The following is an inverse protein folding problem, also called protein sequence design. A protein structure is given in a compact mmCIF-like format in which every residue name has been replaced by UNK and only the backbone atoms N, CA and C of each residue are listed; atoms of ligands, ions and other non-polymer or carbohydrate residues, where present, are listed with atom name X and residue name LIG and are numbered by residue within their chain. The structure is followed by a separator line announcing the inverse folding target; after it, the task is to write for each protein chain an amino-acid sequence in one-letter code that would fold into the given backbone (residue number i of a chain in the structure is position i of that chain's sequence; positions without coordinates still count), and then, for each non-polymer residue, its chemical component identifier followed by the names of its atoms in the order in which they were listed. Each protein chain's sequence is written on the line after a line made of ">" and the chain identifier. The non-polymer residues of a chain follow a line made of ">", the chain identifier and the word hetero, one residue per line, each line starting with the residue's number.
data_IF_565015006110
#
_entry.id   IF_565015006110
#
_cell.length_a   1.000
_cell.length_b   1.000
_cell.length_c   1.000
_cell.angle_alpha   90.00
_cell.angle_beta   90.00
_cell.angle_gamma   90.00
#
_symmetry.space_group_name_H-M   'P 1'
#
loop_
_entity.id
_entity.type
_entity.pdbx_description
1 polymer ?
#
# COMPACT_ATOMS: atom_id res chain seq x y z
N UNK A 1 -9.61 19.68 -15.11
CA UNK A 1 -9.58 19.49 -13.99
C UNK A 1 -8.00 19.05 -12.90
N UNK A 2 -8.00 19.74 -12.16
CA UNK A 2 -6.66 18.80 -11.74
C UNK A 2 -6.92 17.57 -11.10
N UNK A 3 -5.90 16.57 -11.09
CA UNK A 3 -6.09 15.52 -10.87
C UNK A 3 -6.07 15.55 -9.44
N UNK A 4 -6.22 14.03 -9.08
CA UNK A 4 -6.11 14.03 -7.02
C UNK A 4 -5.28 13.63 -7.11
N UNK A 5 -4.57 13.84 -6.00
CA UNK A 5 -3.11 12.93 -5.37
C UNK A 5 -3.95 11.64 -5.16
N UNK A 6 -2.00 11.10 -5.34
CA UNK A 6 -2.28 9.61 -5.15
C UNK A 6 -1.25 9.34 -4.07
N UNK A 7 -1.54 8.55 -2.67
CA UNK A 7 -0.35 8.16 -2.10
C UNK A 7 -0.91 6.63 -1.42
N UNK A 8 0.73 5.91 -1.58
CA UNK A 8 0.77 4.62 -1.91
C UNK A 8 1.94 4.46 -0.44
N UNK A 9 1.16 3.63 0.72
CA UNK A 9 1.38 3.50 1.82
C UNK A 9 2.47 1.74 1.71
N UNK A 10 3.45 1.73 1.33
CA UNK A 10 4.67 0.85 1.32
C UNK A 10 5.03 0.19 2.43
N UNK A 11 5.34 -1.20 2.50
CA UNK A 11 5.72 -0.97 3.65
C UNK A 11 5.43 -2.76 3.96
N UNK A 12 5.81 -3.80 4.95
CA UNK A 12 5.77 -4.74 5.27
C UNK A 12 4.61 -5.59 5.64
N UNK A 13 3.78 -6.91 5.61
CA UNK A 13 2.42 -6.76 6.69
C UNK A 13 2.84 -7.01 8.20
N UNK A 14 1.58 -6.23 8.65
CA UNK A 14 1.91 -6.10 10.21
C UNK A 14 2.88 -4.30 10.41
N UNK A 15 3.15 -3.69 9.04
CA UNK A 15 3.67 -2.29 9.82
C UNK A 15 3.10 -1.38 10.09
N UNK A 16 1.52 -1.53 9.92
CA UNK A 16 0.83 -0.67 10.20
C UNK A 16 0.11 0.24 9.67
N UNK A 17 0.15 -0.17 8.30
CA UNK A 17 -0.52 0.94 7.08
C UNK A 17 -1.95 0.61 7.08
N UNK A 18 -2.73 -0.23 7.50
CA UNK A 18 -4.10 -0.52 7.48
C UNK A 18 -4.48 0.54 8.53
N UNK A 19 -3.91 0.43 9.45
CA UNK A 19 -4.14 1.76 10.82
C UNK A 19 -3.82 3.30 10.37
N UNK A 20 -3.04 3.25 9.38
CA UNK A 20 -2.44 4.81 9.65
C UNK A 20 -3.57 5.02 8.26
N UNK A 21 -4.04 3.86 7.59
CA UNK A 21 -5.17 4.57 6.31
C UNK A 21 -6.24 5.10 7.03
N UNK A 22 -6.66 4.09 8.16
CA UNK A 22 -8.00 4.06 8.82
C UNK A 22 -7.78 5.57 9.65
N UNK A 23 -6.77 6.01 10.24
CA UNK A 23 -6.17 7.36 10.82
C UNK A 23 -6.92 8.21 9.87
N UNK A 24 -6.01 8.26 7.97
CA UNK A 24 -6.51 9.21 7.60
C UNK A 24 -7.96 9.52 6.90
N UNK A 25 -8.73 8.24 6.88
CA UNK A 25 -9.73 8.57 6.48
C UNK A 25 -10.87 9.26 7.89
N UNK A 26 -10.71 9.14 8.69
CA UNK A 26 -10.78 9.81 10.17
C UNK A 26 -10.94 11.29 10.06
N UNK A 27 -9.79 11.23 9.31
CA UNK A 27 -10.38 13.24 9.15
C UNK A 27 -11.37 14.07 8.73
N UNK A 28 -11.57 15.39 9.18
CA UNK A 28 -12.11 15.53 8.55
C UNK A 28 -11.41 17.21 7.69
N UNK A 29 -10.39 17.34 7.55
CA UNK A 29 -9.38 18.29 6.67
C UNK A 29 -9.12 17.79 5.28
N UNK A 30 -8.97 16.41 4.99
CA UNK A 30 -9.08 15.85 4.07
C UNK A 30 -9.72 14.78 3.58
N UNK A 31 -10.14 14.26 2.71
CA UNK A 31 -11.07 13.05 1.93
C UNK A 31 -10.04 12.47 1.33
N UNK A 32 -10.23 10.99 0.87
CA UNK A 32 -10.09 9.63 0.35
C UNK A 32 -10.33 8.50 0.37
N UNK A 33 -10.16 8.54 -1.48
CA UNK A 33 -10.86 6.85 -1.21
C UNK A 33 -9.51 5.93 -1.21
N UNK A 34 -10.00 4.86 -0.86
CA UNK A 34 -9.07 3.77 -0.42
C UNK A 34 -9.42 2.90 -1.39
N UNK A 35 -8.05 2.34 -1.98
CA UNK A 35 -8.16 0.74 -2.74
C UNK A 35 -6.62 0.21 -1.67
N UNK A 36 -7.28 -1.18 -1.85
CA UNK A 36 -6.61 -2.12 -0.82
C UNK A 36 -6.34 -3.45 -2.00
N UNK A 37 -5.07 -4.01 -1.52
CA UNK A 37 -5.05 -5.54 -2.34
C UNK A 37 -6.03 -6.55 -1.67
N UNK A 38 -6.75 -6.14 -0.46
CA UNK A 38 -7.42 -7.15 -0.12
C UNK A 38 -8.91 -6.72 -0.65
N UNK A 39 -9.15 -5.64 -1.25
CA UNK A 39 -10.25 -5.76 -1.75
C UNK A 39 -10.48 -6.19 -3.17
N UNK A 40 -9.56 -5.73 -4.10
CA UNK A 40 -9.68 -6.69 -5.31
C UNK A 40 -9.19 -8.03 -5.72
N UNK A 41 -8.63 -8.75 -4.48
CA UNK A 41 -8.32 -10.14 -4.09
C UNK A 41 -9.89 -10.88 -3.89
N UNK A 42 -10.87 -10.31 -3.42
CA UNK A 42 -12.19 -10.36 -3.59
C UNK A 42 -13.00 -10.88 -4.63
N UNK A 43 -12.30 -10.24 -5.78
CA UNK A 43 -13.09 -10.03 -7.02
C UNK A 43 -12.63 -11.38 -7.29
N UNK A 44 -11.13 -12.14 -6.98
CA UNK A 44 -11.38 -13.39 -7.53
C UNK A 44 -11.75 -14.56 -6.49
N UNK A 45 -12.49 -15.85 -7.08
CA UNK A 45 -13.17 -16.54 -6.77
C UNK A 45 -11.98 -17.44 -5.89
N UNK A 46 -12.29 -18.13 -4.71
CA UNK A 46 -11.38 -19.08 -4.39
C UNK A 46 -10.56 -19.81 -4.85
N UNK A 47 -11.39 -20.37 -5.56
CA UNK A 47 -10.90 -21.63 -6.87
C UNK A 47 -9.88 -21.15 -7.73
N UNK A 48 -9.70 -20.09 -8.29
CA UNK A 48 -9.29 -19.37 -8.93
C UNK A 48 -7.76 -18.99 -8.41
N UNK A 49 -7.92 -18.42 -6.73
CA UNK A 49 -6.71 -18.12 -6.19
C UNK A 49 -5.73 -19.51 -5.66
N UNK A 50 -6.44 -20.50 -5.16
CA UNK A 50 -6.05 -21.83 -4.92
C UNK A 50 -5.17 -22.13 -6.44
N UNK A 51 -5.94 -22.27 -7.50
CA UNK A 51 -5.01 -23.05 -8.57
C UNK A 51 -3.89 -22.23 -8.75
N UNK A 52 -4.09 -21.05 -8.75
CA UNK A 52 -2.36 -20.19 -9.51
C UNK A 52 -2.98 -18.63 -8.58
N UNK A 53 -2.26 -18.90 -7.93
CA UNK A 53 -2.67 -17.30 -6.77
C UNK A 53 -1.92 -16.14 -7.01
N UNK A 54 -0.46 -16.35 -8.01
CA UNK A 54 0.41 -14.98 -8.17
C UNK A 54 0.05 -14.39 -9.46
N UNK A 55 -0.12 -15.91 -10.24
CA UNK A 55 -0.75 -14.72 -11.40
C UNK A 55 -2.19 -13.62 -11.14
N UNK A 56 -2.99 -14.73 -10.31
CA UNK A 56 -4.24 -13.32 -10.38
C UNK A 56 -4.19 -12.46 -9.09
N UNK A 57 -3.32 -12.58 -8.62
CA UNK A 57 -2.96 -11.31 -7.19
C UNK A 57 -1.86 -10.30 -8.32
N UNK A 58 -1.07 -10.48 -9.39
CA UNK A 58 -0.75 -10.00 -10.14
C UNK A 58 -1.66 -9.05 -11.14
N UNK A 59 -2.56 -9.89 -11.61
CA UNK A 59 -3.71 -9.17 -12.50
C UNK A 59 -4.46 -7.96 -11.49
N UNK A 60 -4.83 -8.49 -10.37
CA UNK A 60 -5.77 -7.43 -9.74
C UNK A 60 -4.94 -6.37 -8.85
N UNK A 61 -3.45 -6.52 -8.58
CA UNK A 61 -2.68 -5.66 -8.06
C UNK A 61 -3.12 -4.41 -9.22
N UNK A 62 -2.60 -4.66 -10.68
CA UNK A 62 -2.51 -4.04 -11.82
C UNK A 62 -4.24 -3.50 -12.00
N UNK A 63 -5.17 -3.90 -11.39
CA UNK A 63 -6.71 -3.81 -11.48
C UNK A 63 -6.37 -2.39 -10.69
N UNK A 64 -6.11 -2.61 -9.52
CA UNK A 64 -5.99 -1.48 -8.48
C UNK A 64 -5.10 -0.37 -9.32
N UNK A 65 -4.29 -0.67 -9.18
CA UNK A 65 -3.51 0.67 -9.82
C UNK A 65 -4.31 1.60 -11.13
N UNK A 66 -4.98 0.92 -11.90
CA UNK A 66 -5.47 1.67 -12.84
C UNK A 66 -6.98 1.91 -12.54
N UNK A 67 -7.48 1.78 -11.56
CA UNK A 67 -8.63 2.24 -10.17
C UNK A 67 -8.19 3.07 -10.11
N UNK A 68 -7.11 3.35 -9.33
CA UNK A 68 -7.06 4.75 -8.67
C UNK A 68 -6.74 5.83 -9.18
N UNK A 69 -6.12 5.16 -10.30
CA UNK A 69 -5.86 6.13 -11.80
C UNK A 69 -6.73 7.20 -11.96
N UNK A 70 -7.82 5.97 -12.35
CA UNK A 70 -9.37 6.35 -12.96
C UNK A 70 -10.09 7.53 -11.65
N UNK A 71 -9.81 6.89 -10.28
CA UNK A 71 -10.13 7.96 -9.37
C UNK A 71 -9.48 9.22 -9.42
N UNK A 72 -8.18 9.41 -9.63
CA UNK A 72 -6.84 10.62 -9.66
C UNK A 72 -7.36 11.47 -10.76
N UNK A 73 -7.67 10.54 -11.87
CA UNK A 73 -7.96 11.60 -13.47
C UNK A 73 -9.05 12.34 -12.79
N UNK A 74 -10.12 11.65 -12.14
CA UNK A 74 -11.40 12.75 -12.07
C UNK A 74 -11.25 13.41 -10.93
N UNK A 75 -10.05 13.84 -10.14
CA UNK A 75 -10.22 14.59 -9.35
C UNK A 75 -9.82 14.53 -7.96
N UNK A 76 -10.08 13.05 -7.67
CA UNK A 76 -10.61 12.72 -6.34
C UNK A 76 -9.05 12.11 -5.58
N UNK A 77 -8.22 12.42 -4.22
CA UNK A 77 -7.09 12.13 -3.45
C UNK A 77 -7.55 10.44 -3.29
N UNK A 78 -6.80 10.08 -4.01
CA UNK A 78 -6.74 8.14 -3.95
C UNK A 78 -5.42 7.76 -2.39
N UNK A 79 -5.64 6.40 -1.50
CA UNK A 79 -4.66 5.76 -0.54
C UNK A 79 -4.77 4.69 -0.95
N UNK A 80 -3.30 3.92 -1.68
CA UNK A 80 -3.20 2.87 -1.83
C UNK A 80 -2.62 1.89 -0.69
N UNK A 81 -2.95 1.20 0.03
CA UNK A 81 -2.83 -0.22 1.07
C UNK A 81 -2.46 -1.26 0.31
N UNK A 82 -0.80 -1.01 0.03
CA UNK A 82 -0.17 -2.13 -0.94
C UNK A 82 1.14 -2.70 -0.14
N UNK A 83 1.86 -3.40 -1.12
CA UNK A 83 3.21 -3.43 -1.25
C UNK A 83 3.75 -3.69 -2.43
N UNK A 84 5.09 -3.20 -2.57
CA UNK A 84 6.08 -3.29 -3.82
C UNK A 84 6.91 -4.37 -3.52
N UNK A 85 6.26 -5.63 -3.88
CA UNK A 85 7.17 -6.65 -3.74
C UNK A 85 7.86 -7.63 -4.83
N UNK A 86 8.82 -8.38 -5.43
CA UNK A 86 9.05 -8.47 -6.53
C UNK A 86 9.33 -9.81 -6.70
N UNK A 87 8.79 -10.59 -7.40
CA UNK A 87 8.72 -12.02 -7.52
C UNK A 87 8.94 -12.56 -9.51
N UNK A 88 9.78 -13.72 -9.10
CA UNK A 88 10.00 -14.32 -10.88
C UNK A 88 8.43 -14.60 -11.46
N UNK A 89 7.60 -14.61 -10.59
CA UNK A 89 6.30 -15.39 -11.47
C UNK A 89 5.48 -14.26 -11.78
N UNK A 90 5.33 -12.82 -11.07
CA UNK A 90 4.99 -11.85 -11.70
C UNK A 90 5.53 -10.51 -12.29
N UNK A 91 5.23 -9.83 -12.96
CA UNK A 91 5.64 -8.46 -13.27
C UNK A 91 6.08 -7.46 -11.91
N UNK A 92 7.26 -6.92 -12.85
CA UNK A 92 7.57 -5.98 -11.09
C UNK A 92 6.47 -4.73 -11.44
N UNK A 93 5.76 -4.84 -9.88
CA UNK A 93 4.87 -4.13 -9.30
C UNK A 93 5.04 -2.73 -9.44
N UNK A 94 6.75 -1.97 -8.90
CA UNK A 94 7.26 -0.83 -8.99
C UNK A 94 7.25 -0.25 -10.28
N UNK A 95 7.75 -0.42 -11.22
CA UNK A 95 7.73 -0.01 -12.33
C UNK A 95 6.43 -0.28 -13.31
N UNK A 96 5.41 -0.84 -12.84
CA UNK A 96 4.34 -0.70 -14.14
C UNK A 96 3.84 0.04 -12.82
N UNK A 97 3.98 0.19 -11.60
CA UNK A 97 3.06 1.66 -10.87
C UNK A 97 3.67 2.69 -11.06
N UNK A 98 4.92 3.03 -11.59
CA UNK A 98 5.45 4.00 -12.37
C UNK A 98 4.90 4.03 -13.74
N UNK A 99 5.10 3.78 -14.32
CA UNK A 99 4.30 3.38 -15.70
C UNK A 99 2.68 3.93 -15.73
N UNK A 100 2.16 3.60 -15.13
CA UNK A 100 0.65 3.82 -15.18
C UNK A 100 0.34 5.02 -14.23
N UNK A 101 1.18 5.38 -13.48
CA UNK A 101 0.43 7.20 -12.81
C UNK A 101 1.55 8.03 -13.27
N UNK A 102 2.44 8.02 -14.35
CA UNK A 102 3.30 8.94 -14.86
C UNK A 102 2.87 10.01 -15.15
N UNK A 103 1.88 10.06 -15.18
CA UNK A 103 0.95 11.49 -15.91
C UNK A 103 0.06 12.13 -14.00
N UNK A 104 0.46 11.03 -13.13
CA UNK A 104 -0.37 11.46 -11.77
C UNK A 104 0.05 12.02 -10.73
N UNK A 105 -0.19 12.88 -10.08
CA UNK A 105 0.49 13.29 -8.58
C UNK A 105 0.41 11.91 -7.69
N UNK A 106 1.76 11.08 -7.72
CA UNK A 106 2.43 9.70 -7.22
C UNK A 106 3.32 10.49 -5.94
N UNK A 107 2.44 9.92 -4.95
CA UNK A 107 3.66 9.59 -3.55
C UNK A 107 3.75 8.76 -2.73
N UNK A 108 4.67 7.90 -2.74
CA UNK A 108 5.06 6.68 -2.15
C UNK A 108 5.72 7.06 -0.32
N UNK A 109 5.05 6.50 0.45
CA UNK A 109 5.22 6.62 1.98
C UNK A 109 6.02 5.78 2.09
N UNK A 110 7.12 5.03 2.75
CA UNK A 110 7.88 4.04 3.55
C UNK A 110 6.54 4.17 5.27
N UNK A 111 6.17 2.82 5.27
CA UNK A 111 5.82 2.61 6.68
C UNK A 111 6.53 1.40 7.16
N UNK A 112 7.74 2.06 7.63
CA UNK A 112 9.58 1.46 8.43
C UNK A 112 8.03 1.10 9.81
N UNK A 113 8.91 -0.12 10.04
CA UNK A 113 8.73 -0.64 11.57
C UNK A 113 9.77 -2.04 11.49
N UNK A 114 10.79 -1.73 12.70
CA UNK A 114 11.34 -3.05 12.67
C UNK A 114 10.55 -4.09 13.01
N UNK A 115 11.34 -5.16 11.82
CA UNK A 115 11.11 -6.37 11.15
C UNK A 115 10.40 -7.55 12.83
N UNK A 116 11.01 -7.82 13.85
CA UNK A 116 10.86 -8.28 15.33
C UNK A 116 9.70 -7.47 15.89
N UNK A 117 9.28 -6.38 15.61
CA UNK A 117 7.57 -5.94 16.01
C UNK A 117 6.74 -6.10 15.11
N UNK A 118 7.04 -6.04 13.60
CA UNK A 118 6.38 -6.47 12.74
C UNK A 118 5.83 -8.31 12.96
N UNK A 119 6.59 -8.95 12.91
CA UNK A 119 6.75 -10.63 13.50
C UNK A 119 5.91 -10.80 14.68
N UNK A 120 6.20 -9.77 15.88
CA UNK A 120 5.39 -10.17 17.15
C UNK A 120 3.82 -9.79 17.09
N UNK A 121 3.84 -8.73 15.96
CA UNK A 121 2.29 -8.36 15.38
C UNK A 121 1.30 -9.03 13.97
N UNK A 122 2.47 -10.24 13.63
CA UNK A 122 1.79 -11.45 13.33
C UNK A 122 1.30 -12.20 13.99
N UNK A 123 1.98 -12.32 14.63
CA UNK A 123 1.57 -13.79 16.15
C UNK A 123 0.75 -13.08 16.85
N UNK A 124 0.29 -12.40 16.99
CA UNK A 124 -0.64 -11.30 17.98
C UNK A 124 -1.68 -11.60 16.62
N UNK A 125 -2.09 -11.53 15.93
CA UNK A 125 -3.56 -11.27 14.83
C UNK A 125 -3.72 -12.65 14.45
N UNK A 126 -3.19 -13.63 14.66
CA UNK A 126 -3.04 -14.74 14.44
C UNK A 126 -3.97 -15.58 12.97
N UNK A 127 -3.95 -14.43 11.73
CA UNK A 127 -4.36 -14.24 10.75
C UNK A 127 -3.29 -14.48 9.63
N UNK A 128 -2.07 -14.59 9.93
CA UNK A 128 -0.54 -14.23 9.50
C UNK A 128 0.49 -15.19 10.04
N UNK A 129 1.43 -16.09 9.20
CA UNK A 129 2.20 -16.52 9.32
C UNK A 129 3.58 -15.86 10.31
N UNK A 130 3.90 -16.02 11.24
CA UNK A 130 5.21 -15.98 11.95
C UNK A 130 6.61 -15.47 10.91
N UNK A 131 6.47 -15.48 9.90
CA UNK A 131 7.77 -14.74 9.23
C UNK A 131 7.39 -14.36 8.07
N UNK A 132 6.52 -13.79 7.22
CA UNK A 132 5.50 -13.25 6.63
C UNK A 132 5.95 -11.71 6.34
N UNK A 133 6.47 -10.81 7.35
CA UNK A 133 7.13 -9.71 6.96
C UNK A 133 8.70 -9.96 6.55
N UNK A 134 9.38 -10.81 7.28
CA UNK A 134 10.81 -11.05 6.53
C UNK A 134 10.74 -11.43 5.11
N UNK A 135 10.04 -12.60 4.98
CA UNK A 135 9.77 -13.00 3.73
C UNK A 135 9.57 -11.93 2.70
N UNK A 136 8.57 -10.63 3.13
CA UNK A 136 8.01 -9.72 2.24
C UNK A 136 9.10 -8.86 1.96
N UNK A 137 9.98 -8.37 3.06
CA UNK A 137 11.03 -7.76 3.31
C UNK A 137 12.41 -7.82 2.38
N UNK A 138 12.54 -9.77 2.53
CA UNK A 138 13.88 -9.50 1.00
C UNK A 138 12.96 -9.86 -0.05
N UNK A 139 11.87 -10.02 -0.64
CA UNK A 139 11.36 -9.62 -1.57
C UNK A 139 10.46 -7.75 -1.98
N UNK A 140 11.34 -6.82 -1.27
CA UNK A 140 10.77 -5.66 -1.60
C UNK A 140 11.38 -5.10 -2.53
N UNK A 141 11.13 -4.66 -3.53
CA UNK A 141 11.48 -3.97 -4.97
C UNK A 141 12.59 -2.92 -4.21
N UNK A 142 13.63 -2.42 -5.15
CA UNK A 142 14.70 -1.95 -4.86
C UNK A 142 14.72 -0.75 -5.58
N UNK A 143 15.29 0.72 -4.90
CA UNK A 143 15.62 1.73 -5.15
C UNK A 143 14.01 2.26 -5.35
N UNK A 144 13.14 2.16 -4.25
CA UNK A 144 11.82 3.03 -4.63
C UNK A 144 12.16 4.18 -4.02
N UNK A 145 11.25 4.98 -4.75
CA UNK A 145 11.63 6.87 -4.48
C UNK A 145 10.44 6.96 -3.54
N UNK A 146 10.89 7.22 -1.99
CA UNK A 146 10.01 7.69 -1.56
C UNK A 146 9.75 9.32 -1.14
N UNK A 147 8.34 9.52 -1.18
CA UNK A 147 8.70 11.48 -1.00
C UNK A 147 8.66 11.53 0.72
N UNK A 148 8.55 9.89 1.53
CA UNK A 148 8.88 10.18 3.08
C UNK A 148 8.78 8.95 3.51
N UNK A 149 9.12 8.89 4.59
CA UNK A 149 8.96 7.98 6.00
C UNK A 149 8.50 8.51 7.02
N UNK A 150 7.47 7.23 7.54
CA UNK A 150 6.69 6.98 8.67
C UNK A 150 7.15 6.29 9.25
N UNK A 151 7.41 6.22 11.02
CA UNK A 151 8.03 4.86 11.73
C UNK A 151 6.98 4.81 12.75
N UNK A 152 5.84 3.38 12.62
CA UNK A 152 5.19 3.24 12.81
C UNK A 152 5.30 2.52 14.54
N UNK A 153 6.75 2.37 14.64
CA UNK A 153 6.91 1.56 16.49
C UNK A 153 7.23 2.82 16.95
N UNK A 154 7.43 4.42 16.33
CA UNK A 154 7.47 5.12 17.53
C UNK A 154 6.33 6.13 17.26
N UNK A 155 5.71 6.16 16.18
CA UNK A 155 4.25 7.27 16.40
C UNK A 155 2.93 6.66 16.04
N UNK A 156 2.18 6.94 17.11
CA UNK A 156 0.97 6.54 16.56
C UNK A 156 0.72 6.52 15.16
N UNK A 157 -1.03 5.95 14.78
CA UNK A 157 -1.06 6.07 13.68
C UNK A 157 -1.84 7.20 13.42
N UNK A 158 -2.59 8.26 14.12
CA UNK A 158 -2.60 9.52 14.06
C UNK A 158 -1.50 10.25 13.54
N UNK A 159 -0.77 10.65 14.39
CA UNK A 159 0.59 11.21 14.32
C UNK A 159 1.66 10.53 13.21
N UNK A 160 1.09 9.56 12.32
CA UNK A 160 1.76 9.04 10.83
C UNK A 160 0.78 9.89 10.03
N UNK A 161 -0.24 9.91 10.29
CA UNK A 161 -1.33 10.44 9.47
C UNK A 161 -1.31 12.11 9.21
N UNK A 162 -1.24 12.93 10.17
CA UNK A 162 -0.74 14.12 10.42
C UNK A 162 0.26 14.36 10.02
N UNK A 163 1.53 13.75 9.95
CA UNK A 163 2.55 13.85 9.20
C UNK A 163 2.42 13.46 7.59
N UNK A 164 2.25 12.85 7.14
CA UNK A 164 1.47 12.72 5.93
C UNK A 164 0.92 13.94 5.19
N UNK A 165 -0.37 14.05 5.62
CA UNK A 165 -0.82 15.38 5.68
C UNK A 165 -0.02 16.55 5.27
N UNK A 166 0.61 17.44 6.42
CA UNK A 166 0.95 18.31 6.48
C UNK A 166 2.64 17.90 5.64
N UNK A 167 2.83 17.09 5.07
CA UNK A 167 4.32 17.16 4.30
C UNK A 167 3.25 16.69 2.55
N UNK A 168 2.19 16.55 2.30
CA UNK A 168 1.77 15.86 1.32
C UNK A 168 0.83 16.76 0.54
N UNK A 169 0.04 17.13 1.55
CA UNK A 169 -1.24 17.58 1.32
C UNK A 169 -1.78 19.19 1.05
N UNK A 170 -1.08 19.63 2.77
CA UNK A 170 -0.81 21.38 2.84
C UNK A 170 0.66 21.82 2.19
#
# INVERSE_FOLDING_TARGET
>A
MNKGRIIFLNGVTSSGKTSIVEALQDRSDCYFYVDANDLFQEMVGERHLRENYWLHLSRVIILMYHTAKMMSDMGHDVLIDGILVERPEIAPHYQQLMDIFVENPLYIVEVDCPLEICRARNVARGDRYETQSEEQAALMAKDIQYAMTVHSDQMTPAECADAIVNRLIK
#
